data_IF_811596394921
#
_entry.id   IF_811596394921
#
_cell.length_a   1.000
_cell.length_b   1.000
_cell.length_c   1.000
_cell.angle_alpha   90.00
_cell.angle_beta   90.00
_cell.angle_gamma   90.00
#
_symmetry.space_group_name_H-M   'P 1'
#
loop_
_entity.id
_entity.type
_entity.pdbx_description
1 polymer ?
#
# COMPACT_ATOMS: atom_id res chain seq x y z
N UNK A 1 15.84 -3.25 -10.09
CA UNK A 1 15.38 -1.76 -9.86
C UNK A 1 14.24 -1.64 -10.62
N UNK A 2 12.97 -1.79 -10.04
CA UNK A 2 11.76 -0.85 -10.91
C UNK A 2 11.81 0.64 -11.04
N UNK A 3 12.18 1.49 -12.04
CA UNK A 3 12.03 2.68 -12.03
C UNK A 3 10.36 3.29 -12.01
N UNK A 4 9.64 4.51 -11.60
CA UNK A 4 8.74 5.21 -11.55
C UNK A 4 8.10 4.70 -12.39
N UNK A 5 8.02 4.13 -13.25
CA UNK A 5 7.01 4.06 -14.59
C UNK A 5 5.34 2.86 -14.46
N UNK A 6 5.17 2.27 -13.42
CA UNK A 6 4.49 1.33 -13.30
C UNK A 6 4.16 0.53 -11.84
N UNK A 7 3.81 1.55 -10.44
CA UNK A 7 3.82 0.88 -9.33
C UNK A 7 2.01 1.32 -8.90
N UNK A 8 1.14 0.59 -9.20
CA UNK A 8 0.23 0.33 -9.01
C UNK A 8 -0.78 -0.06 -7.65
N UNK A 9 -2.19 0.50 -7.00
CA UNK A 9 -1.89 0.02 -5.43
C UNK A 9 -3.35 0.15 -5.48
N UNK A 10 -4.30 -0.55 -4.59
CA UNK A 10 -5.46 -0.81 -4.48
C UNK A 10 -5.81 -1.27 -3.19
N UNK A 11 -6.93 -0.78 -1.94
CA UNK A 11 -7.20 -1.71 -1.22
C UNK A 11 -8.27 -1.90 -1.25
N UNK A 12 -9.11 -3.27 -0.87
CA UNK A 12 -10.46 -3.38 -0.94
C UNK A 12 -9.99 -4.33 0.59
N UNK A 13 -11.16 -3.79 1.35
CA UNK A 13 -11.06 -4.46 2.76
C UNK A 13 -10.03 -4.25 3.11
N UNK A 14 -9.57 -5.91 3.60
CA UNK A 14 -8.19 -5.83 4.43
C UNK A 14 -7.27 -6.16 3.57
N UNK A 15 -7.68 -6.13 2.49
CA UNK A 15 -6.70 -6.65 0.93
C UNK A 15 -6.02 -5.55 0.05
N UNK A 16 -4.42 -5.55 0.44
CA UNK A 16 -3.75 -4.58 -0.76
C UNK A 16 -3.58 -5.23 -1.72
N UNK A 17 -4.05 -4.77 -2.99
CA UNK A 17 -3.31 -5.28 -4.19
C UNK A 17 -2.34 -4.35 -4.57
N UNK A 18 -0.85 -4.91 -4.67
CA UNK A 18 0.08 -3.88 -5.49
C UNK A 18 0.38 -4.50 -6.84
N UNK A 19 0.93 -3.53 -7.68
CA UNK A 19 1.88 -3.96 -8.81
C UNK A 19 2.80 -3.02 -8.98
N UNK A 20 3.77 -3.96 -9.19
CA UNK A 20 5.06 -3.46 -10.13
C UNK A 20 5.63 -3.98 -10.84
N UNK A 21 5.71 -3.03 -12.35
CA UNK A 21 6.00 -3.69 -13.40
C UNK A 21 5.10 -4.72 -13.63
N UNK A 22 4.11 -4.47 -13.95
CA UNK A 22 2.97 -5.59 -14.56
C UNK A 22 2.48 -6.90 -13.68
N UNK A 23 3.87 -6.77 -12.70
CA UNK A 23 3.46 -8.13 -11.99
C UNK A 23 2.53 -7.63 -10.48
N UNK A 24 1.46 -8.14 -10.42
CA UNK A 24 0.52 -8.32 -9.33
C UNK A 24 0.72 -9.06 -7.94
N UNK A 25 0.58 -8.62 -6.95
CA UNK A 25 0.58 -9.54 -6.01
C UNK A 25 -0.40 -8.80 -4.52
N UNK A 26 -1.09 -10.05 -4.25
CA UNK A 26 -1.96 -9.58 -2.93
C UNK A 26 -1.39 -10.27 -1.80
N UNK A 27 -1.61 -8.89 -1.13
CA UNK A 27 -1.26 -9.15 0.95
C UNK A 27 -1.97 -8.87 1.45
N UNK A 28 -2.34 -9.44 2.48
CA UNK A 28 -3.62 -9.28 3.89
C UNK A 28 -3.32 -8.69 4.82
N UNK A 29 -3.83 -7.19 4.77
CA UNK A 29 -3.26 -6.21 5.91
C UNK A 29 -3.80 -6.84 7.61
N UNK A 30 -2.78 -6.05 8.53
CA UNK A 30 -3.50 -6.09 9.73
C UNK A 30 -4.59 -5.17 9.99
N UNK A 31 -5.50 -5.92 10.86
CA UNK A 31 -6.85 -5.14 11.28
C UNK A 31 -6.56 -4.03 11.52
N UNK A 32 -5.50 -3.26 12.30
CA UNK A 32 -5.17 -2.13 12.70
C UNK A 32 -4.92 -0.92 11.51
N UNK A 33 -4.86 -1.58 9.91
CA UNK A 33 -4.81 -0.91 8.94
C UNK A 33 -6.09 -0.94 8.14
N UNK A 34 -7.08 -1.35 8.89
CA UNK A 34 -8.71 -0.94 8.33
C UNK A 34 -8.89 0.33 8.14
N UNK A 35 -8.53 1.35 9.28
CA UNK A 35 -9.11 2.63 9.08
C UNK A 35 -8.18 3.48 8.09
N UNK A 36 -6.86 2.75 7.79
CA UNK A 36 -5.89 4.02 7.00
C UNK A 36 -5.99 3.61 5.72
N UNK A 37 -5.64 4.53 4.86
CA UNK A 37 -5.50 4.58 3.32
C UNK A 37 -4.38 4.27 3.06
N UNK A 38 -4.19 4.09 1.85
CA UNK A 38 -2.47 3.78 1.15
C UNK A 38 -2.32 4.98 0.28
N UNK A 39 -1.37 6.01 0.65
CA UNK A 39 -0.75 7.12 0.30
C UNK A 39 -0.17 7.36 -1.19
N UNK A 40 1.18 6.21 -0.63
CA UNK A 40 2.12 6.49 -1.96
C UNK A 40 2.57 5.00 -1.65
N UNK A 41 3.40 4.54 -2.45
CA UNK A 41 4.77 3.63 -2.65
C UNK A 41 6.00 3.98 -3.26
N UNK A 42 6.99 3.23 -3.11
CA UNK A 42 8.27 3.70 -3.61
C UNK A 42 8.95 2.23 -3.79
N UNK A 43 9.35 1.97 -4.74
CA UNK A 43 10.33 0.33 -4.81
C UNK A 43 12.00 0.42 -5.30
N UNK A 44 12.56 0.61 -4.31
CA UNK A 44 13.98 0.05 -4.04
C UNK A 44 14.36 -0.88 -3.73
N UNK A 45 15.82 -1.29 -4.05
CA UNK A 45 16.22 -2.55 -3.83
C UNK A 45 15.83 -3.83 -3.33
N UNK A 46 14.48 -4.02 -4.58
CA UNK A 46 13.27 -5.07 -4.66
C UNK A 46 12.30 -5.36 -3.35
N UNK A 47 12.70 -3.97 -2.50
CA UNK A 47 11.54 -3.95 -1.48
C UNK A 47 10.43 -2.73 -1.66
N UNK A 48 9.34 -3.10 -1.86
CA UNK A 48 8.28 -2.35 -2.33
C UNK A 48 7.37 -1.55 -0.68
N UNK A 49 7.77 -0.43 -0.07
CA UNK A 49 7.33 0.14 0.67
C UNK A 49 6.13 1.10 0.43
N UNK A 50 5.34 1.10 0.82
CA UNK A 50 3.98 1.65 1.55
C UNK A 50 3.89 2.37 2.51
N UNK A 51 2.95 3.57 1.64
CA UNK A 51 2.51 4.09 3.37
C UNK A 51 0.66 4.21 3.78
N UNK A 52 0.44 4.30 4.87
CA UNK A 52 -0.97 4.84 4.97
C UNK A 52 -1.06 5.58 5.76
N UNK A 53 -2.13 6.74 5.33
CA UNK A 53 -2.59 7.21 6.15
C UNK A 53 -4.12 7.54 6.97
N UNK A 54 -4.13 7.57 8.13
CA UNK A 54 -5.53 7.42 8.87
C UNK A 54 -6.27 8.35 7.69
N UNK A 55 -7.63 8.79 8.31
CA UNK A 55 -8.31 9.65 8.30
C UNK A 55 -8.36 10.86 9.10
N UNK A 56 -7.66 12.05 8.60
CA UNK A 56 -7.78 12.85 10.06
C UNK A 56 -9.26 12.96 11.17
N UNK A 57 -8.64 12.16 12.12
CA UNK A 57 -9.83 12.02 13.12
C UNK A 57 -9.44 10.47 13.68
N UNK A 58 -8.21 9.53 13.20
CA UNK A 58 -7.48 8.40 13.93
C UNK A 58 -6.71 8.64 14.85
N UNK A 59 -6.79 9.96 15.61
CA UNK A 59 -6.26 10.29 17.01
C UNK A 59 -6.83 8.88 17.77
N UNK A 60 -5.91 8.47 18.68
CA UNK A 60 -6.22 7.38 19.28
C UNK A 60 -7.22 7.30 20.44
N UNK A 61 -7.84 6.59 20.17
CA UNK A 61 -8.95 6.30 21.22
C UNK A 61 -8.24 5.59 22.56
#
# INVERSE_FOLDING_TARGET
>A
FARKGDISRKKSGLELIVGVDGQRRTSSLPSALAAFQPTAATFEDGTLAVTFQGAKGAELA
#
